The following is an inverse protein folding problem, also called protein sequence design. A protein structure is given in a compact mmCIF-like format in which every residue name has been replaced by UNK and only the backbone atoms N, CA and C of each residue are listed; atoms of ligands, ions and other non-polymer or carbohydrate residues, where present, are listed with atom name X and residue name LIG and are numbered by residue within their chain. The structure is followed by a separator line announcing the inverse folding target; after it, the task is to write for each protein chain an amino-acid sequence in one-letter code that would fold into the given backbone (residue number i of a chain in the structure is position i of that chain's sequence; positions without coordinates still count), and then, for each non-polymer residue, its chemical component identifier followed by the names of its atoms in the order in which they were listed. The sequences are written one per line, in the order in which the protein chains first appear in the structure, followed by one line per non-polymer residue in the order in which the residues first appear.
data_IF_660701760307
#
_entry.id   IF_660701760307
#
_cell.length_a   1.000
_cell.length_b   1.000
_cell.length_c   1.000
_cell.angle_alpha   90.00
_cell.angle_beta   90.00
_cell.angle_gamma   90.00
#
_symmetry.space_group_name_H-M   'P 1'
#
loop_
_entity.id
_entity.type
_entity.pdbx_description
1 polymer ?
#
# COMPACT_ATOMS: atom_id res chain seq x y z
N UNK A 1 -13.59 -41.08 46.90
CA UNK A 1 -15.19 -41.39 46.75
C UNK A 1 -15.17 -40.82 45.08
N UNK A 2 -15.33 -41.82 44.62
CA UNK A 2 -16.06 -42.34 43.84
C UNK A 2 -16.99 -42.41 43.40
N UNK A 3 -16.51 -42.45 41.80
CA UNK A 3 -17.63 -43.65 40.74
C UNK A 3 -18.71 -42.69 39.61
N UNK A 4 -19.16 -43.05 39.23
CA UNK A 4 -19.30 -44.47 37.69
C UNK A 4 -19.58 -44.15 36.24
N UNK A 5 -18.53 -44.16 35.60
CA UNK A 5 -18.90 -44.89 34.30
C UNK A 5 -19.92 -45.44 33.98
N UNK A 6 -20.78 -45.19 32.76
CA UNK A 6 -21.75 -45.98 32.09
C UNK A 6 -21.84 -46.05 30.68
N UNK A 7 -21.26 -46.80 30.22
CA UNK A 7 -21.31 -47.37 28.65
C UNK A 7 -22.70 -48.21 28.78
N UNK A 8 -23.86 -47.42 27.42
CA UNK A 8 -24.31 -48.51 26.76
C UNK A 8 -23.64 -49.13 25.25
N UNK A 9 -23.90 -50.06 25.02
CA UNK A 9 -23.86 -50.94 24.11
C UNK A 9 -24.78 -50.82 23.05
N UNK A 10 -24.97 -50.64 21.95
CA UNK A 10 -25.78 -51.57 20.78
C UNK A 10 -26.89 -51.79 20.59
N UNK A 11 -27.64 -52.02 19.41
CA UNK A 11 -28.15 -52.44 18.52
C UNK A 11 -28.15 -52.70 16.84
N UNK A 12 -27.47 -54.11 16.98
CA UNK A 12 -27.57 -54.34 15.05
C UNK A 12 -29.33 -54.95 14.57
N UNK A 13 -29.79 -54.18 13.26
CA UNK A 13 -30.97 -54.46 13.13
C UNK A 13 -30.50 -54.76 11.52
N UNK A 14 -30.45 -56.19 11.49
CA UNK A 14 -30.42 -56.94 10.28
C UNK A 14 -31.55 -56.76 9.32
N UNK A 15 -32.60 -56.32 8.38
CA UNK A 15 -33.33 -56.54 7.65
C UNK A 15 -33.43 -57.49 5.98
N UNK A 16 -33.77 -58.70 5.81
CA UNK A 16 -33.48 -59.41 4.82
C UNK A 16 -34.41 -58.32 3.57
N UNK A 17 -33.56 -59.24 2.07
CA UNK A 17 -33.51 -58.81 0.79
C UNK A 17 -35.03 -59.77 0.27
N UNK A 18 -36.00 -58.60 -0.06
CA UNK A 18 -36.70 -59.18 -1.11
C UNK A 18 -36.64 -58.76 -2.62
N UNK A 19 -36.27 -59.12 -3.39
CA UNK A 19 -36.48 -59.11 -4.88
C UNK A 19 -37.58 -58.77 -5.75
N UNK A 20 -38.00 -57.79 -6.04
CA UNK A 20 -39.31 -57.19 -6.87
C UNK A 20 -38.23 -57.02 -8.78
N UNK A 21 -38.59 -57.69 -9.37
CA UNK A 21 -38.51 -57.23 -10.99
C UNK A 21 -39.63 -56.57 -11.45
N UNK A 22 -39.46 -55.24 -11.74
CA UNK A 22 -39.97 -54.87 -12.27
C UNK A 22 -39.56 -53.88 -13.94
N UNK A 23 -39.45 -54.78 -14.92
CA UNK A 23 -39.11 -54.06 -16.01
C UNK A 23 -39.64 -52.67 -16.46
N UNK A 24 -39.28 -51.36 -16.71
CA UNK A 24 -39.63 -50.37 -17.33
C UNK A 24 -38.61 -49.61 -17.58
N UNK A 25 -38.74 -49.42 -19.04
CA UNK A 25 -37.40 -48.60 -19.94
C UNK A 25 -37.89 -47.06 -19.12
N UNK A 26 -36.61 -46.52 -18.95
CA UNK A 26 -37.05 -45.07 -18.80
C UNK A 26 -35.44 -44.57 -19.55
N UNK A 27 -35.69 -43.57 -20.87
CA UNK A 27 -34.74 -42.94 -21.50
C UNK A 27 -33.52 -42.48 -19.95
N UNK A 28 -32.37 -42.83 -20.52
CA UNK A 28 -31.02 -41.90 -19.95
C UNK A 28 -31.82 -40.58 -19.99
N UNK A 29 -31.42 -40.15 -18.83
CA UNK A 29 -31.20 -38.36 -19.03
C UNK A 29 -29.69 -38.35 -18.72
N UNK A 30 -28.95 -37.53 -19.36
CA UNK A 30 -27.61 -37.19 -19.29
C UNK A 30 -27.34 -36.55 -18.24
N UNK A 31 -26.95 -37.13 -16.93
CA UNK A 31 -26.62 -36.28 -15.73
C UNK A 31 -25.03 -34.84 -16.32
N UNK A 32 -25.05 -33.65 -16.62
CA UNK A 32 -24.76 -33.06 -17.03
C UNK A 32 -23.38 -33.23 -15.65
N UNK A 33 -21.86 -33.07 -16.69
CA UNK A 33 -20.89 -33.23 -16.27
C UNK A 33 -20.69 -31.69 -15.38
N UNK A 34 -20.21 -32.18 -14.15
CA UNK A 34 -19.88 -31.26 -13.18
C UNK A 34 -18.63 -30.58 -13.44
N UNK A 35 -18.65 -29.64 -14.04
CA UNK A 35 -17.65 -28.94 -14.07
C UNK A 35 -16.46 -28.84 -13.14
N UNK A 36 -14.91 -29.23 -12.98
CA UNK A 36 -14.52 -29.39 -11.40
C UNK A 36 -13.49 -28.54 -11.53
N UNK A 37 -14.70 -27.56 -11.14
CA UNK A 37 -13.30 -26.39 -10.45
C UNK A 37 -12.34 -26.51 -9.56
N UNK A 38 -11.53 -26.67 -10.64
CA UNK A 38 -9.75 -26.40 -9.72
C UNK A 38 -9.99 -25.63 -8.51
N UNK A 39 -10.68 -25.89 -7.43
CA UNK A 39 -9.47 -24.82 -6.69
C UNK A 39 -8.33 -24.32 -6.70
N UNK A 40 -7.86 -23.39 -7.28
CA UNK A 40 -6.29 -22.72 -7.27
C UNK A 40 -5.89 -22.31 -5.78
N UNK A 41 -4.81 -24.16 -5.89
CA UNK A 41 -4.50 -23.55 -4.23
C UNK A 41 -3.38 -22.43 -3.95
N UNK A 42 -3.80 -21.91 -2.91
CA UNK A 42 -2.72 -20.51 -2.76
C UNK A 42 -1.18 -20.62 -2.97
N UNK A 43 -0.64 -20.18 -3.55
CA UNK A 43 0.46 -20.00 -4.15
C UNK A 43 1.33 -19.30 -2.75
N UNK A 44 1.91 -19.91 -1.69
CA UNK A 44 2.16 -19.60 -0.85
C UNK A 44 3.70 -18.76 -1.06
N UNK A 45 3.83 -17.76 -0.66
CA UNK A 45 4.88 -17.09 -1.26
C UNK A 45 5.63 -17.21 0.10
N UNK A 46 7.27 -16.70 0.35
CA UNK A 46 8.03 -16.91 1.57
C UNK A 46 8.31 -14.79 1.32
N UNK A 47 7.85 -14.99 2.55
CA UNK A 47 7.84 -13.47 3.27
C UNK A 47 9.54 -13.43 4.28
N UNK A 48 10.51 -12.72 3.47
CA UNK A 48 11.54 -12.77 4.12
C UNK A 48 11.60 -11.49 5.12
N UNK A 49 11.92 -11.11 6.14
CA UNK A 49 12.67 -10.30 6.60
C UNK A 49 14.25 -9.85 6.27
N UNK A 50 14.16 -8.79 5.63
CA UNK A 50 15.26 -7.98 4.81
C UNK A 50 15.86 -7.06 5.62
N UNK A 51 15.48 -6.44 6.85
CA UNK A 51 15.63 -5.17 8.08
C UNK A 51 14.93 -5.40 8.72
N UNK A 52 15.10 -5.07 9.98
CA UNK A 52 14.37 -4.69 11.01
C UNK A 52 14.90 -3.34 12.16
N UNK A 53 14.13 -2.18 12.06
CA UNK A 53 14.39 -0.87 12.50
C UNK A 53 13.76 -0.41 13.80
N UNK A 54 12.89 0.88 13.65
CA UNK A 54 12.19 1.21 14.72
C UNK A 54 10.69 1.03 14.36
N UNK A 55 10.27 2.04 13.13
CA UNK A 55 8.70 2.54 12.39
C UNK A 55 8.91 2.58 11.23
N UNK A 56 9.04 1.82 9.89
CA UNK A 56 9.19 1.54 8.54
C UNK A 56 8.06 2.59 7.64
N UNK A 57 8.95 3.11 6.64
CA UNK A 57 7.89 3.54 5.63
C UNK A 57 9.04 3.99 4.31
N UNK A 58 7.74 4.01 3.44
CA UNK A 58 8.27 4.98 2.13
C UNK A 58 10.00 4.09 1.40
N UNK A 59 9.38 3.06 1.07
CA UNK A 59 10.79 2.18 0.44
C UNK A 59 10.64 2.47 -0.91
N UNK A 60 11.91 2.51 -1.33
CA UNK A 60 12.49 2.91 -2.75
C UNK A 60 13.10 2.17 -3.51
N UNK A 61 13.77 1.56 -4.24
CA UNK A 61 14.99 0.88 -4.68
C UNK A 61 15.59 1.90 -6.00
N UNK A 62 16.94 1.81 -6.04
CA UNK A 62 18.17 2.44 -6.95
C UNK A 62 18.07 1.14 -7.67
N UNK A 63 18.50 1.79 -8.71
CA UNK A 63 18.92 1.18 -10.27
C UNK A 63 20.44 0.40 -9.60
N UNK A 64 21.26 0.47 -8.87
CA UNK A 64 22.28 -0.31 -8.15
C UNK A 64 21.88 -1.56 -7.24
N UNK A 65 20.33 -1.55 -7.01
CA UNK A 65 19.44 -2.65 -6.14
C UNK A 65 19.52 -2.23 -4.60
N UNK A 66 19.98 -0.82 -4.52
CA UNK A 66 20.24 -0.48 -2.91
C UNK A 66 18.39 -0.01 -2.50
N UNK A 67 17.71 -0.43 -1.27
CA UNK A 67 16.85 -0.41 -0.71
C UNK A 67 16.75 0.97 -0.33
N UNK A 68 16.06 2.02 -0.21
CA UNK A 68 15.75 3.43 0.91
C UNK A 68 14.68 3.13 1.09
N UNK A 69 14.43 3.25 2.56
CA UNK A 69 13.56 3.76 3.41
C UNK A 69 13.98 4.50 4.23
N UNK A 70 12.74 4.63 5.14
CA UNK A 70 12.32 5.66 6.16
C UNK A 70 12.08 4.67 7.34
N UNK A 71 12.48 5.61 8.75
CA UNK A 71 12.35 5.29 10.19
C UNK A 71 11.69 6.12 10.59
N UNK A 72 10.91 6.54 10.69
CA UNK A 72 9.92 7.50 11.56
C UNK A 72 9.82 8.13 13.03
N UNK A 73 10.87 7.07 13.65
CA UNK A 73 10.76 7.07 15.10
C UNK A 73 12.67 7.89 15.53
N UNK A 74 12.47 8.59 16.41
CA UNK A 74 13.29 9.37 17.14
C UNK A 74 12.52 10.85 17.07
N UNK A 75 13.40 11.64 17.37
CA UNK A 75 13.18 13.33 17.04
C UNK A 75 13.12 13.72 15.91
N UNK A 76 13.87 13.44 14.95
CA UNK A 76 13.94 13.79 13.80
C UNK A 76 13.83 12.30 12.49
N UNK A 77 13.40 11.75 12.70
CA UNK A 77 13.77 10.21 11.88
C UNK A 77 14.79 10.07 11.03
N UNK A 78 15.14 9.39 10.43
CA UNK A 78 16.12 8.98 9.32
C UNK A 78 15.42 8.35 8.23
N UNK A 79 16.52 8.63 6.85
CA UNK A 79 16.64 7.54 5.50
C UNK A 79 17.95 6.36 6.25
N UNK A 80 17.14 4.99 5.51
CA UNK A 80 18.25 4.14 5.92
C UNK A 80 18.43 3.40 4.24
N UNK A 81 19.04 2.87 4.10
CA UNK A 81 19.40 2.16 2.99
C UNK A 81 19.89 0.31 3.06
N UNK A 82 19.38 0.02 2.65
CA UNK A 82 19.89 -1.58 2.72
C UNK A 82 20.49 -1.73 1.31
N UNK A 83 22.16 -2.28 1.19
CA UNK A 83 23.07 -2.68 0.20
C UNK A 83 22.40 -4.06 -0.52
N UNK A 84 22.56 -4.09 -1.60
CA UNK A 84 22.48 -5.82 -2.39
C UNK A 84 23.54 -7.10 -1.54
N UNK A 85 24.15 -6.08 -0.59
CA UNK A 85 25.23 -7.38 -0.11
C UNK A 85 24.07 -7.45 1.75
N UNK A 86 22.80 -7.14 1.65
CA UNK A 86 22.17 -6.83 2.97
C UNK A 86 22.85 -6.12 3.96
N UNK A 87 23.95 -5.07 3.49
CA UNK A 87 24.59 -4.45 5.09
C UNK A 87 23.00 -3.09 5.11
N UNK A 88 22.45 -2.70 6.43
CA UNK A 88 22.02 -1.67 6.26
C UNK A 88 22.92 -0.47 6.73
N UNK A 89 22.36 0.74 6.76
CA UNK A 89 23.08 1.83 7.06
C UNK A 89 22.36 3.20 7.27
N UNK A 90 22.82 4.06 7.69
CA UNK A 90 21.74 5.14 7.60
C UNK A 90 22.35 6.21 6.26
N UNK A 91 21.72 6.49 5.46
CA UNK A 91 21.98 7.52 4.65
C UNK A 91 21.79 8.75 5.34
N UNK A 92 20.46 9.27 6.29
CA UNK A 92 20.34 10.48 5.95
C UNK A 92 19.97 10.62 7.37
N UNK A 93 20.22 11.34 8.13
CA UNK A 93 19.75 11.85 9.90
C UNK A 93 20.61 13.23 10.24
N UNK A 94 19.68 14.05 10.26
CA UNK A 94 18.05 14.27 10.49
C UNK A 94 17.23 13.63 9.68
N UNK A 95 16.14 13.45 8.84
CA UNK A 95 15.56 13.12 7.44
C UNK A 95 14.03 14.04 7.75
N UNK A 96 13.65 15.07 9.14
CA UNK A 96 13.11 15.53 9.32
C UNK A 96 11.90 15.04 8.88
N UNK A 97 11.76 13.57 9.72
CA UNK A 97 10.86 12.81 9.71
C UNK A 97 10.19 13.02 7.45
N UNK A 98 11.23 12.02 7.21
CA UNK A 98 10.70 11.81 5.69
C UNK A 98 10.13 10.88 6.03
N UNK A 99 8.74 10.76 4.87
CA UNK A 99 7.76 9.65 5.06
C UNK A 99 7.99 8.61 3.35
N UNK A 100 7.35 8.96 2.54
CA UNK A 100 7.53 8.72 0.97
C UNK A 100 8.52 9.10 0.54
N UNK A 101 9.37 8.41 -0.20
CA UNK A 101 10.52 8.18 -1.10
C UNK A 101 10.21 7.29 -2.42
N UNK A 102 10.76 8.07 -3.38
CA UNK A 102 10.66 8.06 -4.75
C UNK A 102 12.22 8.39 -5.89
N UNK A 103 12.56 7.52 -6.36
CA UNK A 103 13.37 8.01 -7.43
C UNK A 103 13.32 8.56 -8.82
N UNK A 104 13.65 9.74 -8.98
CA UNK A 104 13.55 10.47 -10.41
C UNK A 104 13.95 9.87 -11.49
N UNK A 105 13.94 10.20 -12.53
CA UNK A 105 14.66 9.34 -13.44
C UNK A 105 16.31 9.85 -13.95
N UNK A 106 16.95 10.99 -12.79
CA UNK A 106 18.32 11.22 -13.18
C UNK A 106 18.33 10.33 -11.72
N UNK A 107 17.83 9.59 -11.14
CA UNK A 107 18.17 8.83 -9.53
C UNK A 107 18.76 10.12 -8.86
N UNK A 108 18.17 10.96 -8.61
CA UNK A 108 18.20 11.71 -7.10
C UNK A 108 16.68 11.21 -6.15
N UNK A 109 16.98 11.33 -5.28
CA UNK A 109 16.31 10.71 -3.96
C UNK A 109 15.14 11.74 -3.92
N UNK A 110 14.18 11.82 -4.16
CA UNK A 110 13.03 12.68 -3.26
C UNK A 110 11.90 12.34 -2.52
N UNK A 111 11.72 12.97 -1.66
CA UNK A 111 10.93 12.27 -0.09
C UNK A 111 9.85 13.94 -0.08
N UNK A 112 9.04 13.07 0.85
CA UNK A 112 7.92 13.93 1.57
C UNK A 112 8.42 13.96 3.20
N UNK A 113 8.88 15.00 3.72
CA UNK A 113 9.17 15.29 5.31
C UNK A 113 7.97 16.46 5.83
N UNK A 114 7.80 15.58 6.50
CA UNK A 114 6.83 16.49 7.85
C UNK A 114 7.18 17.76 8.34
N UNK A 115 9.11 18.01 8.36
CA UNK A 115 9.15 18.89 9.41
C UNK A 115 9.85 18.44 10.40
N UNK A 116 10.00 19.64 11.23
CA UNK A 116 10.59 19.18 12.65
C UNK A 116 9.69 19.51 13.67
N UNK A 117 8.60 20.48 12.90
CA UNK A 117 7.37 21.84 13.90
C UNK A 117 8.72 23.15 14.11
N UNK A 118 9.67 23.33 13.97
CA UNK A 118 10.47 24.49 14.62
C UNK A 118 11.10 25.08 13.20
N UNK A 119 12.22 24.46 12.68
CA UNK A 119 13.12 25.22 12.18
C UNK A 119 13.05 24.81 10.38
N UNK A 120 12.48 23.38 10.59
CA UNK A 120 12.34 22.58 9.33
C UNK A 120 10.63 22.72 8.97
N UNK A 121 10.46 23.23 7.89
CA UNK A 121 8.60 23.16 7.51
C UNK A 121 8.81 21.89 6.74
N UNK A 122 7.30 21.34 6.79
CA UNK A 122 6.92 20.46 5.90
C UNK A 122 7.44 20.83 4.22
N UNK A 123 7.84 19.79 3.97
CA UNK A 123 8.07 20.02 2.03
C UNK A 123 8.24 19.03 1.58
N UNK A 124 8.70 18.65 0.78
CA UNK A 124 9.33 17.95 -0.43
C UNK A 124 10.55 18.18 -1.12
N UNK A 125 11.24 17.50 -0.94
CA UNK A 125 12.73 17.36 -1.29
C UNK A 125 13.29 16.87 -2.22
N UNK A 126 14.62 16.68 -2.92
CA UNK A 126 15.12 16.29 -3.91
C UNK A 126 16.70 15.80 -3.67
N UNK A 127 17.27 14.97 -3.20
CA UNK A 127 18.69 15.11 -2.84
C UNK A 127 19.40 13.88 -4.24
N UNK A 128 20.37 14.62 -4.48
CA UNK A 128 21.64 14.49 -5.17
C UNK A 128 22.03 13.19 -4.67
N UNK A 129 22.56 11.94 -5.10
CA UNK A 129 23.04 10.89 -4.01
C UNK A 129 24.73 11.32 -4.18
N UNK A 130 25.45 12.03 -5.12
CA UNK A 130 26.63 11.94 -5.30
C UNK A 130 27.20 13.34 -4.30
N UNK A 131 26.87 14.07 -4.83
CA UNK A 131 26.90 15.40 -3.82
C UNK A 131 26.22 15.56 -2.40
N UNK A 132 25.09 14.71 -2.00
CA UNK A 132 24.03 14.99 -1.29
C UNK A 132 23.61 16.20 -0.80
N UNK A 133 23.61 16.55 -1.89
CA UNK A 133 22.72 18.42 -2.28
C UNK A 133 21.18 17.79 -1.76
N UNK A 134 20.58 18.66 -0.82
CA UNK A 134 19.44 18.19 -0.77
C UNK A 134 18.35 19.60 -1.16
N UNK A 135 17.66 19.90 -2.58
CA UNK A 135 16.95 20.80 -3.49
C UNK A 135 15.47 20.85 -2.47
N UNK A 136 15.27 22.15 -2.05
CA UNK A 136 13.72 22.35 -1.64
C UNK A 136 12.53 22.48 -2.79
N UNK A 137 12.07 21.12 -3.12
CA UNK A 137 10.71 21.17 -4.36
C UNK A 137 9.83 22.52 -3.79
N UNK A 138 9.02 22.07 -2.93
CA UNK A 138 8.02 22.89 -2.57
C UNK A 138 7.86 22.75 -0.66
N UNK A 139 7.50 23.81 -0.17
CA UNK A 139 7.40 23.78 0.95
C UNK A 139 6.51 24.95 1.42
N UNK A 140 5.68 25.55 0.60
CA UNK A 140 4.53 26.33 0.77
C UNK A 140 3.87 26.02 -0.18
N UNK A 141 2.26 26.59 -0.56
CA UNK A 141 1.10 26.62 -1.46
C UNK A 141 1.02 27.61 -1.46
N UNK A 142 0.57 29.25 -1.91
CA UNK A 142 -0.39 30.26 -2.06
C UNK A 142 0.37 30.95 -0.74
N UNK A 143 1.40 30.83 -0.13
CA UNK A 143 1.89 31.24 1.08
C UNK A 143 1.33 30.77 2.33
N UNK A 144 0.84 29.92 2.14
CA UNK A 144 0.73 29.02 3.65
C UNK A 144 1.41 27.42 3.49
N UNK A 145 1.88 27.01 4.48
CA UNK A 145 2.77 25.47 5.06
C UNK A 145 1.84 24.42 4.50
N UNK A 146 2.31 23.26 4.04
CA UNK A 146 1.82 21.74 4.01
C UNK A 146 1.75 21.83 5.41
N UNK A 147 1.01 20.52 5.71
CA UNK A 147 0.99 20.03 6.99
C UNK A 147 1.18 19.08 7.02
N UNK A 148 1.35 17.88 6.32
CA UNK A 148 2.54 16.48 6.43
C UNK A 148 2.95 15.85 5.50
N UNK A 149 3.44 16.20 4.15
CA UNK A 149 3.39 15.86 3.06
C UNK A 149 3.61 14.00 3.54
N UNK A 150 2.76 13.46 2.77
CA UNK A 150 3.30 11.91 3.39
C UNK A 150 3.68 10.86 2.14
N UNK A 151 2.98 10.98 0.87
CA UNK A 151 3.88 9.51 -0.05
C UNK A 151 3.14 10.52 -1.68
N UNK A 152 4.26 10.46 -2.69
CA UNK A 152 4.50 10.75 -4.06
C UNK A 152 4.96 9.71 -4.74
N UNK A 153 4.57 10.00 -6.16
CA UNK A 153 4.95 9.11 -6.90
C UNK A 153 4.86 10.46 -8.07
N UNK A 154 5.39 9.87 -9.76
CA UNK A 154 5.64 11.19 -10.90
C UNK A 154 5.43 9.95 -12.15
N UNK A 155 4.97 11.40 -13.30
CA UNK A 155 4.55 10.54 -14.54
C UNK A 155 5.50 10.62 -15.40
N UNK A 156 5.40 10.20 -16.60
CA UNK A 156 5.92 10.33 -17.64
C UNK A 156 6.84 11.53 -18.13
N UNK A 157 6.37 12.66 -18.10
CA UNK A 157 6.18 13.69 -18.23
C UNK A 157 7.52 14.64 -17.33
N UNK A 158 7.40 13.44 -15.95
CA UNK A 158 8.24 14.44 -15.06
C UNK A 158 7.42 15.73 -13.74
N UNK A 159 5.93 15.25 -14.08
CA UNK A 159 5.20 16.10 -13.30
C UNK A 159 5.32 14.81 -11.84
N UNK A 160 5.28 15.52 -10.24
CA UNK A 160 5.57 15.23 -9.09
C UNK A 160 3.96 15.27 -8.79
N UNK A 161 3.36 14.59 -8.39
CA UNK A 161 2.26 14.08 -7.28
C UNK A 161 2.71 13.94 -5.79
N UNK A 162 1.94 14.63 -5.22
CA UNK A 162 2.41 14.08 -3.60
C UNK A 162 0.71 14.47 -3.02
N UNK A 163 0.81 13.40 -1.72
CA UNK A 163 -0.27 13.85 -0.88
C UNK A 163 0.54 14.79 0.27
N UNK A 164 -0.78 15.21 0.83
CA UNK A 164 -0.06 16.56 2.01
C UNK A 164 -1.59 15.98 2.79
N UNK A 165 -1.13 15.31 4.40
CA UNK A 165 -2.36 14.93 4.80
C UNK A 165 -2.38 15.81 6.39
N UNK A 166 -3.63 15.70 6.43
CA UNK A 166 -3.73 16.48 7.93
C UNK A 166 -3.23 16.19 8.63
N UNK A 167 -2.16 16.93 9.44
CA UNK A 167 -1.22 16.80 10.85
C UNK A 167 -2.06 16.71 11.62
N UNK A 168 -1.42 15.57 13.00
CA UNK A 168 -1.93 15.65 14.10
C UNK A 168 -2.63 17.11 15.19
N UNK A 169 -1.66 18.09 14.65
CA UNK A 169 -2.41 19.48 15.13
C UNK A 169 -2.03 20.74 14.23
N UNK A 170 -3.01 20.78 13.22
CA UNK A 170 -2.42 21.55 12.46
C UNK A 170 -3.05 22.94 12.78
N UNK A 171 -2.03 24.32 12.72
CA UNK A 171 -1.95 25.31 12.94
C UNK A 171 -2.74 25.94 12.11
N UNK A 172 -3.37 27.25 12.54
CA UNK A 172 -4.23 28.27 11.71
C UNK A 172 -3.81 28.20 10.58
N UNK A 173 -2.41 28.40 10.15
CA UNK A 173 -2.31 28.76 8.92
C UNK A 173 -2.27 27.20 7.96
N UNK A 174 -2.41 26.19 8.77
CA UNK A 174 -2.38 25.15 8.10
C UNK A 174 -3.45 24.74 7.64
N UNK A 175 -4.39 25.28 7.93
CA UNK A 175 -6.24 25.21 7.87
C UNK A 175 -6.60 25.37 6.62
N UNK A 176 -7.14 24.06 5.99
CA UNK A 176 -7.96 23.80 4.55
C UNK A 176 -6.97 23.04 3.66
N UNK A 177 -5.66 23.08 3.81
CA UNK A 177 -4.76 23.13 2.80
C UNK A 177 -4.26 21.25 2.62
N UNK A 178 -4.55 20.96 3.34
CA UNK A 178 -4.49 19.64 3.03
C UNK A 178 -5.04 18.34 1.77
N UNK A 179 -4.00 18.16 0.78
CA UNK A 179 -5.18 17.91 -0.59
C UNK A 179 -3.86 17.19 -0.98
N UNK A 180 -3.73 16.71 -2.26
CA UNK A 180 -3.04 16.72 -3.44
C UNK A 180 -2.80 17.79 -4.13
N UNK A 181 -1.07 17.65 -4.46
CA UNK A 181 -0.78 18.49 -5.50
C UNK A 181 0.37 17.93 -6.54
N UNK A 182 0.69 18.60 -7.42
CA UNK A 182 1.45 18.71 -8.33
C UNK A 182 2.33 19.31 -8.55
N UNK A 183 3.22 18.89 -8.68
CA UNK A 183 4.80 20.02 -9.05
C UNK A 183 5.20 19.40 -10.43
N UNK A 184 4.95 21.09 -11.28
CA UNK A 184 5.56 20.62 -12.92
C UNK A 184 6.60 20.64 -12.86
N UNK A 185 7.51 20.13 -14.22
CA UNK A 185 8.94 20.61 -14.18
C UNK A 185 9.64 21.87 -14.07
N UNK A 186 8.58 23.02 -14.26
CA UNK A 186 9.07 24.07 -14.23
C UNK A 186 9.15 24.58 -12.77
N UNK A 187 8.96 24.11 -11.95
CA UNK A 187 8.39 24.48 -10.69
C UNK A 187 6.91 24.62 -10.49
N UNK A 188 6.52 24.75 -11.05
CA UNK A 188 4.93 25.47 -10.56
C UNK A 188 3.83 24.12 -10.20
N UNK A 189 3.32 24.69 -8.65
CA UNK A 189 2.77 23.86 -8.21
C UNK A 189 1.15 24.24 -7.90
N UNK A 190 0.59 23.08 -8.46
CA UNK A 190 -1.11 23.12 -8.61
C UNK A 190 -1.38 22.14 -7.18
N UNK A 191 -2.48 22.62 -6.65
CA UNK A 191 -3.22 21.55 -5.98
C UNK A 191 -4.32 21.64 -6.59
N UNK A 192 -4.50 19.66 -6.68
CA UNK A 192 -5.21 18.71 -7.97
C UNK A 192 -6.28 18.36 -7.16
N UNK A 193 -6.32 17.89 -5.84
CA UNK A 193 -7.84 17.34 -5.05
C UNK A 193 -7.50 18.22 -4.21
N UNK A 194 -8.77 18.63 -3.36
CA UNK A 194 -8.39 19.45 -1.84
C UNK A 194 -10.08 18.80 -1.14
N UNK A 195 -10.37 18.94 0.28
CA UNK A 195 -11.37 18.87 0.87
C UNK A 195 -12.72 19.53 0.56
N UNK A 196 -13.90 18.91 0.04
CA UNK A 196 -14.33 17.94 0.98
C UNK A 196 -14.12 16.66 -0.06
N UNK A 197 -13.45 16.96 -1.21
CA UNK A 197 -13.65 15.43 -2.43
C UNK A 197 -12.90 14.63 -2.06
N UNK A 198 -11.68 14.99 -0.61
CA UNK A 198 -10.71 13.97 -0.06
C UNK A 198 -10.95 14.04 1.20
N UNK A 199 -10.32 13.85 2.36
CA UNK A 199 -10.63 13.62 4.01
C UNK A 199 -9.23 13.40 4.34
N UNK A 200 -8.67 12.25 3.70
CA UNK A 200 -7.10 11.78 4.52
C UNK A 200 -6.10 10.89 3.60
N UNK A 201 -5.64 12.01 2.44
CA UNK A 201 -4.83 11.47 1.51
C UNK A 201 -3.51 10.63 1.85
N UNK A 202 -3.15 9.50 1.79
CA UNK A 202 -1.90 8.70 2.05
C UNK A 202 -1.37 8.17 0.43
N UNK A 203 -1.38 6.78 0.33
CA UNK A 203 -0.69 6.13 -0.60
C UNK A 203 -1.05 7.20 -2.02
N UNK A 204 -0.33 7.44 -3.08
CA UNK A 204 -0.55 7.54 -4.56
C UNK A 204 0.14 7.07 -5.25
N UNK A 205 0.02 6.80 -6.70
CA UNK A 205 0.22 6.22 -7.86
C UNK A 205 -0.57 6.39 -8.82
N UNK A 206 0.41 6.57 -9.90
CA UNK A 206 -0.22 6.46 -11.37
C UNK A 206 0.10 5.41 -11.84
N UNK A 207 -0.88 5.16 -12.78
CA UNK A 207 -1.10 4.03 -14.01
C UNK A 207 0.53 3.63 -14.94
N UNK A 208 0.56 2.65 -15.45
CA UNK A 208 1.87 2.81 -16.33
C UNK A 208 1.47 3.54 -17.77
N UNK A 209 0.42 3.53 -17.57
CA UNK A 209 -0.20 4.51 -18.68
C UNK A 209 -0.06 5.71 -18.96
N UNK A 210 0.11 6.39 -18.09
CA UNK A 210 -0.10 7.79 -17.72
C UNK A 210 -1.32 7.92 -17.23
N UNK A 211 -2.65 7.51 -17.41
CA UNK A 211 -4.08 7.53 -17.77
C UNK A 211 -5.13 7.13 -16.61
N UNK A 212 -4.33 6.72 -15.41
CA UNK A 212 -5.24 6.81 -14.47
C UNK A 212 -4.27 7.04 -12.45
N UNK A 213 -5.19 8.07 -11.93
CA UNK A 213 -4.44 8.59 -10.49
C UNK A 213 -5.04 7.52 -9.77
N UNK A 214 -4.31 6.74 -8.70
CA UNK A 214 -5.11 6.23 -7.54
C UNK A 214 -4.44 6.87 -6.55
N UNK A 215 -5.79 6.93 -5.59
CA UNK A 215 -5.35 7.45 -3.80
C UNK A 215 -5.88 6.76 -2.81
N UNK A 216 -5.29 6.13 -1.87
CA UNK A 216 -5.33 6.11 -0.66
C UNK A 216 -6.32 7.29 0.27
N UNK A 217 -7.44 6.83 0.48
CA UNK A 217 -8.24 7.62 1.75
C UNK A 217 -7.71 6.58 3.25
N UNK A 218 -7.32 7.40 3.88
CA UNK A 218 -6.80 6.43 5.72
C UNK A 218 -7.88 7.30 6.64
N UNK A 219 -9.08 7.84 6.46
CA UNK A 219 -9.98 8.35 7.85
C UNK A 219 -9.86 7.25 9.11
N UNK A 220 -9.43 7.63 10.19
CA UNK A 220 -9.46 7.06 11.08
C UNK A 220 -11.14 6.72 12.04
N UNK A 221 -11.71 7.95 11.82
CA UNK A 221 -12.60 8.29 12.47
C UNK A 221 -14.09 7.29 11.86
N UNK A 222 -15.02 6.91 12.77
CA UNK A 222 -16.36 6.02 12.41
C UNK A 222 -16.68 6.96 11.19
N UNK A 223 -16.88 6.34 9.93
CA UNK A 223 -17.74 6.76 8.57
C UNK A 223 -16.96 7.51 7.87
N UNK A 224 -15.35 7.61 8.36
CA UNK A 224 -14.63 8.38 7.23
C UNK A 224 -14.51 7.68 6.40
N UNK A 225 -13.88 8.07 4.78
CA UNK A 225 -13.14 7.48 3.96
C UNK A 225 -12.13 6.79 4.21
N UNK A 226 -12.16 5.04 3.71
CA UNK A 226 -11.27 4.16 4.01
C UNK A 226 -11.06 3.17 2.54
N UNK A 227 -10.92 3.76 2.06
CA UNK A 227 -10.79 3.08 0.43
C UNK A 227 -9.99 3.65 -1.08
N UNK A 228 -9.69 2.94 -1.68
CA UNK A 228 -8.92 3.73 -3.00
C UNK A 228 -9.83 4.24 -3.87
N UNK A 229 -9.60 5.94 -4.09
CA UNK A 229 -10.03 6.17 -5.30
C UNK A 229 -9.28 6.46 -6.85
N UNK A 230 -10.10 6.41 -7.44
CA UNK A 230 -9.14 5.87 -8.97
C UNK A 230 -9.97 7.36 -9.78
N UNK A 231 -9.14 8.17 -10.66
CA UNK A 231 -9.17 9.40 -11.53
C UNK A 231 -8.43 9.00 -12.47
N UNK A 232 -9.44 9.68 -13.41
CA UNK A 232 -8.98 9.63 -15.42
C UNK A 232 -8.00 10.78 -14.88
N UNK A 233 -6.72 10.39 -15.09
CA UNK A 233 -5.53 11.50 -15.49
C UNK A 233 -5.43 12.07 -16.92
N UNK A 234 -5.48 13.05 -16.97
CA UNK A 234 -5.54 14.09 -18.47
C UNK A 234 -4.50 13.98 -18.94
N UNK A 235 -3.79 14.98 -20.41
CA UNK A 235 -2.65 14.66 -20.77
C UNK A 235 -2.24 16.00 -19.88
N UNK A 236 -2.51 16.96 -19.60
CA UNK A 236 -2.58 18.28 -19.07
C UNK A 236 -2.07 18.01 -17.09
N UNK A 237 -2.39 16.96 -16.56
CA UNK A 237 -1.96 16.52 -15.42
C UNK A 237 -3.18 16.93 -14.64
N UNK A 238 -4.00 17.43 -15.16
CA UNK A 238 -5.42 17.31 -14.23
C UNK A 238 -6.02 15.90 -14.02
N UNK A 239 -7.54 16.12 -13.34
CA UNK A 239 -7.73 14.84 -12.80
C UNK A 239 -9.32 15.13 -12.52
N UNK A 240 -9.78 13.90 -13.25
CA UNK A 240 -11.60 13.68 -13.42
C UNK A 240 -12.03 12.47 -13.02
N UNK A 241 -13.64 12.58 -13.27
CA UNK A 241 -14.41 11.63 -13.10
C UNK A 241 -13.79 10.18 -11.56
N UNK A 242 -13.52 11.00 -10.67
CA UNK A 242 -13.14 10.13 -9.27
C UNK A 242 -14.38 8.78 -9.26
N UNK A 243 -13.88 7.79 -9.08
CA UNK A 243 -14.63 6.44 -9.36
C UNK A 243 -14.12 5.92 -7.63
N UNK A 244 -14.66 4.97 -6.53
CA UNK A 244 -14.56 4.19 -5.97
C UNK A 244 -13.82 3.01 -6.45
N UNK A 245 -12.46 2.76 -5.97
CA UNK A 245 -11.68 1.62 -7.01
C UNK A 245 -11.80 0.28 -5.69
N UNK A 246 -11.65 0.46 -4.53
CA UNK A 246 -11.92 -0.73 -3.48
C UNK A 246 -12.57 0.21 -2.29
N UNK A 247 -13.14 -0.51 -1.50
CA UNK A 247 -13.89 -0.07 -0.20
C UNK A 247 -13.50 -0.71 0.93
N UNK A 248 -12.47 -0.55 1.95
CA UNK A 248 -12.02 -1.33 3.29
C UNK A 248 -12.37 -1.37 4.03
N UNK A 249 -14.10 0.07 4.53
CA UNK A 249 -14.49 -0.01 5.29
C UNK A 249 -15.15 -1.07 5.80
N UNK A 250 -15.42 -1.74 7.15
CA UNK A 250 -14.90 -0.83 8.41
C UNK A 250 -13.93 -0.89 9.23
N UNK A 251 -12.93 -2.24 8.14
CA UNK A 251 -11.57 -2.07 8.42
C UNK A 251 -10.59 -1.32 8.03
N UNK A 252 -9.24 -1.62 8.01
CA UNK A 252 -8.06 -0.63 8.00
C UNK A 252 -7.81 -0.42 6.90
N UNK A 253 -7.65 0.71 6.45
CA UNK A 253 -7.50 1.33 5.05
C UNK A 253 -6.08 0.57 4.32
N UNK A 254 -6.13 0.89 2.81
CA UNK A 254 -4.65 0.86 2.33
C UNK A 254 -3.50 2.04 3.05
N UNK A 255 -2.55 1.89 3.28
CA UNK A 255 -1.47 3.16 3.48
C UNK A 255 -0.64 3.46 2.12
N UNK A 256 0.48 2.70 2.30
CA UNK A 256 0.77 2.74 0.55
C UNK A 256 0.54 1.95 -0.50
N UNK A 257 0.92 1.93 -1.45
CA UNK A 257 0.86 0.87 -2.53
C UNK A 257 2.02 1.35 -3.65
N UNK A 258 2.09 0.21 -4.52
CA UNK A 258 2.97 0.45 -5.83
C UNK A 258 2.08 -0.35 -6.41
N UNK A 259 2.66 -0.43 -8.19
CA UNK A 259 1.85 -1.41 -9.49
C UNK A 259 2.77 -1.55 -10.10
N UNK A 260 2.46 -3.30 -10.69
CA UNK A 260 3.20 -3.81 -12.11
C UNK A 260 2.84 -2.80 -13.77
N UNK A 261 3.32 -3.65 -13.99
CA UNK A 261 3.88 -3.86 -15.73
C UNK A 261 2.34 -3.68 -16.06
N UNK A 262 1.19 -4.33 -15.76
CA UNK A 262 0.23 -5.16 -16.01
C UNK A 262 -0.48 -4.26 -15.58
N UNK A 263 -0.08 -3.02 -14.68
CA UNK A 263 -1.31 -2.26 -13.91
C UNK A 263 -2.16 -3.07 -12.82
N UNK A 264 -1.81 -4.02 -12.18
CA UNK A 264 -2.44 -4.25 -10.93
C UNK A 264 -1.68 -3.69 -9.76
N UNK A 265 -2.42 -3.57 -9.03
CA UNK A 265 -2.00 -2.19 -7.53
C UNK A 265 -1.81 -3.27 -6.25
N UNK A 266 -0.62 -3.28 -5.74
CA UNK A 266 0.06 -4.10 -4.80
C UNK A 266 -0.19 -2.99 -3.63
N UNK A 267 -1.21 -3.33 -2.62
CA UNK A 267 -1.24 -2.24 -1.70
C UNK A 267 -1.50 -2.79 -0.07
N UNK A 268 -0.86 -2.21 0.79
CA UNK A 268 -0.21 -1.93 1.98
C UNK A 268 -1.12 -2.30 2.84
N UNK A 269 -2.08 -3.14 3.22
CA UNK A 269 -3.37 -2.39 4.05
C UNK A 269 -3.37 -3.87 5.15
N UNK A 270 -4.42 -2.75 5.79
CA UNK A 270 -4.92 -4.13 7.00
C UNK A 270 -4.45 -4.16 8.42
N UNK A 271 -4.74 -5.12 9.72
CA UNK A 271 -4.41 -5.05 10.94
C UNK A 271 -4.66 -6.26 11.26
N UNK A 272 -3.18 -6.58 11.94
CA UNK A 272 -3.87 -7.94 12.86
C UNK A 272 -4.02 -8.02 14.15
N UNK A 273 -4.21 -6.61 14.57
CA UNK A 273 -4.69 -5.95 16.28
C UNK A 273 -4.93 -5.17 16.18
N UNK A 274 -6.00 -4.61 16.95
CA UNK A 274 -6.81 -3.28 17.03
C UNK A 274 -6.27 -2.36 17.52
N UNK A 275 -6.17 -1.38 17.40
CA UNK A 275 -5.41 0.62 17.93
C UNK A 275 -6.03 0.93 18.10
N UNK A 276 -7.04 0.52 18.72
CA UNK A 276 -7.86 1.34 19.76
C UNK A 276 -8.30 3.00 18.76
N UNK A 277 -8.37 2.82 17.50
CA UNK A 277 -9.34 3.29 16.50
C UNK A 277 -10.28 2.87 16.53
N UNK A 278 -11.19 3.21 15.11
CA UNK A 278 -12.68 2.77 14.84
C UNK A 278 -12.36 2.01 13.25
N UNK A 279 -11.35 1.90 13.53
CA UNK A 279 -10.77 0.47 12.22
C UNK A 279 -11.08 -0.68 13.00
N UNK A 280 -11.54 -1.61 12.33
CA UNK A 280 -11.87 -2.95 12.40
C UNK A 280 -10.26 -3.99 11.88
N UNK A 281 -11.22 -5.40 12.26
CA UNK A 281 -9.90 -6.33 11.50
C UNK A 281 -10.43 -7.19 10.39
N UNK A 282 -11.74 -6.71 10.09
CA UNK A 282 -12.29 -6.64 8.44
C UNK A 282 -11.42 -6.72 7.20
N UNK A 283 -10.25 -6.02 7.54
CA UNK A 283 -9.26 -6.18 6.25
C UNK A 283 -8.45 -6.81 6.94
N UNK A 284 -7.86 -7.96 6.79
CA UNK A 284 -6.55 -8.94 6.80
C UNK A 284 -4.63 -8.40 6.83
N UNK A 285 -4.40 -8.05 7.59
CA UNK A 285 -3.15 -7.24 7.25
C UNK A 285 -2.05 -7.78 6.31
N UNK A 286 -2.07 -7.21 5.54
CA UNK A 286 -1.14 -7.91 4.52
C UNK A 286 -0.58 -6.73 2.89
N UNK A 287 -0.20 -7.51 2.23
CA UNK A 287 -0.55 -6.83 0.52
C UNK A 287 -1.69 -7.18 0.13
N UNK A 288 -2.40 -6.66 -0.55
CA UNK A 288 -3.76 -6.40 -1.18
C UNK A 288 -3.11 -6.30 -2.89
N UNK A 289 -3.28 -7.27 -3.71
CA UNK A 289 -2.78 -7.37 -5.31
C UNK A 289 -4.69 -7.15 -5.70
N UNK A 290 -4.45 -5.98 -6.81
CA UNK A 290 -5.85 -5.98 -7.27
C UNK A 290 -5.86 -5.87 -8.66
N UNK A 291 -6.27 -6.38 -9.72
CA UNK A 291 -6.23 -6.15 -10.86
C UNK A 291 -6.57 -4.65 -10.93
N UNK A 292 -6.65 -3.90 -12.32
CA UNK A 292 -7.11 -2.81 -13.02
C UNK A 292 -8.59 -2.56 -12.89
N UNK A 293 -8.89 -3.38 -12.78
CA UNK A 293 -10.64 -3.49 -12.57
C UNK A 293 -11.29 -3.55 -11.32
N UNK A 294 -9.79 -3.68 -10.29
CA UNK A 294 -10.36 -3.78 -9.06
C UNK A 294 -10.99 -5.20 -8.30
N UNK A 295 -10.68 -6.51 -8.94
CA UNK A 295 -10.80 -7.63 -8.50
C UNK A 295 -9.83 -7.80 -7.90
N UNK A 296 -9.37 -8.00 -6.42
CA UNK A 296 -8.93 -8.88 -6.01
C UNK A 296 -8.12 -10.08 -5.91
N UNK A 297 -6.92 -10.10 -6.91
CA UNK A 297 -6.19 -11.59 -6.96
C UNK A 297 -5.44 -12.09 -6.56
N UNK A 298 -4.56 -11.79 -5.70
CA UNK A 298 -4.00 -12.01 -4.49
C UNK A 298 -4.06 -11.39 -2.90
N UNK A 299 -3.85 -12.17 -1.88
CA UNK A 299 -3.20 -11.69 -0.60
C UNK A 299 -2.48 -11.83 -0.01
N UNK A 300 -1.13 -11.24 0.05
CA UNK A 300 0.56 -11.59 0.68
C UNK A 300 0.02 -11.71 2.16
N UNK A 301 0.07 -12.51 3.12
CA UNK A 301 -0.09 -11.92 4.45
C UNK A 301 1.64 -11.44 4.76
N UNK A 302 1.21 -10.17 5.75
CA UNK A 302 2.69 -9.93 6.15
C UNK A 302 1.98 -10.17 7.57
N UNK A 303 3.46 -10.85 8.44
CA UNK A 303 3.60 -11.40 9.77
C UNK A 303 3.80 -10.53 10.98
N UNK A 304 3.72 -8.53 10.52
CA UNK A 304 3.55 -7.57 11.01
C UNK A 304 2.59 -6.97 11.03
N UNK A 305 2.21 -6.21 12.36
CA UNK A 305 1.25 -5.00 12.14
C UNK A 305 1.67 -3.78 11.44
N UNK A 306 0.62 -2.92 11.06
CA UNK A 306 0.82 -1.72 10.29
C UNK A 306 1.77 -1.71 9.32
N UNK A 307 1.25 -2.67 8.17
CA UNK A 307 1.95 -2.58 6.76
C UNK A 307 1.53 -1.38 6.20
N UNK A 308 2.96 -0.62 5.86
CA UNK A 308 2.89 0.93 5.57
C UNK A 308 3.14 0.82 4.14
N UNK A 309 3.74 0.62 3.46
CA UNK A 309 4.18 0.92 1.95
C UNK A 309 4.64 -0.60 1.19
N UNK A 310 5.04 -0.29 -0.28
CA UNK A 310 5.54 -0.97 -0.84
C UNK A 310 6.20 -0.36 -1.93
N UNK A 311 7.12 -1.34 -2.54
CA UNK A 311 8.42 -0.88 -4.14
C UNK A 311 8.80 -1.89 -4.35
N UNK A 312 8.69 -2.25 -6.02
CA UNK A 312 9.19 -2.86 -6.57
C UNK A 312 10.96 -2.82 -7.18
N UNK A 313 11.44 -3.46 -6.90
CA UNK A 313 12.85 -3.52 -6.95
C UNK A 313 13.81 -4.75 -7.67
N UNK A 314 14.66 -5.14 -7.56
CA UNK A 314 15.75 -5.90 -7.93
C UNK A 314 16.19 -5.77 -9.24
N UNK A 315 16.98 -6.23 -10.18
CA UNK A 315 17.50 -6.31 -11.18
C UNK A 315 16.66 -6.36 -12.24
N UNK A 316 15.45 -7.30 -12.17
CA UNK A 316 14.28 -7.50 -13.00
C UNK A 316 13.03 -6.84 -12.76
N UNK A 317 13.05 -6.29 -11.50
CA UNK A 317 11.83 -5.81 -10.67
C UNK A 317 10.84 -6.54 -10.32
N UNK A 318 11.15 -7.83 -9.98
CA UNK A 318 10.74 -8.92 -9.57
C UNK A 318 10.15 -9.19 -7.78
N UNK A 319 10.71 -8.33 -7.64
CA UNK A 319 11.31 -8.38 -5.94
C UNK A 319 10.22 -7.27 -5.62
N UNK A 320 9.91 -7.37 -4.44
CA UNK A 320 8.02 -6.44 -3.95
C UNK A 320 9.02 -6.33 -2.19
N UNK A 321 9.59 -4.65 -2.19
CA UNK A 321 9.83 -4.52 -0.74
C UNK A 321 8.45 -4.05 0.05
N UNK A 322 7.97 -4.44 1.59
CA UNK A 322 7.37 -4.31 1.83
C UNK A 322 7.74 -3.78 3.18
N UNK A 323 7.58 -2.27 3.38
CA UNK A 323 7.70 -1.98 5.00
C UNK A 323 6.34 -2.02 6.33
N UNK A 324 6.51 -2.58 7.10
CA UNK A 324 5.84 -2.64 7.83
C UNK A 324 6.25 -2.91 9.29
N UNK A 325 5.83 -2.04 10.36
CA UNK A 325 5.92 -2.19 11.62
C UNK A 325 7.47 -1.37 12.20
N UNK A 326 8.72 -2.09 12.29
CA UNK A 326 9.71 -2.36 12.04
C UNK A 326 10.29 -2.58 11.47
N UNK A 327 10.00 -3.62 10.89
CA UNK A 327 10.61 -4.26 9.35
C UNK A 327 10.04 -4.12 7.77
N UNK A 328 11.60 -4.16 7.12
CA UNK A 328 11.55 -4.23 5.87
C UNK A 328 11.31 -5.43 5.49
N UNK A 329 10.12 -6.05 4.45
CA UNK A 329 10.04 -7.44 4.21
C UNK A 329 10.50 -7.58 2.37
N UNK A 330 10.93 -8.41 1.85
CA UNK A 330 11.42 -8.46 0.51
C UNK A 330 10.64 -10.09 -0.27
N UNK A 331 10.04 -9.82 -1.03
CA UNK A 331 9.15 -11.07 -1.65
C UNK A 331 9.22 -11.41 -3.14
N UNK A 332 9.36 -12.16 -3.34
CA UNK A 332 9.24 -12.82 -4.96
C UNK A 332 8.29 -12.74 -5.69
N UNK A 333 8.01 -11.70 -6.61
CA UNK A 333 6.85 -12.11 -7.58
C UNK A 333 7.34 -12.68 -8.85
N UNK A 334 5.95 -12.98 -9.50
CA UNK A 334 5.86 -13.50 -10.59
C UNK A 334 5.87 -12.73 -11.90
N UNK A 335 5.43 -11.49 -11.55
CA UNK A 335 5.11 -9.94 -12.19
C UNK A 335 6.48 -9.25 -12.01
N UNK A 336 6.30 -8.65 -13.22
CA UNK A 336 7.21 -7.34 -13.64
C UNK A 336 6.89 -6.19 -12.79
N UNK A 337 7.37 -5.13 -11.66
CA UNK A 337 7.04 -4.36 -11.47
C UNK A 337 7.23 -3.24 -12.23
N UNK A 338 6.98 -1.48 -11.61
CA UNK A 338 6.72 -0.57 -12.49
C UNK A 338 7.79 0.40 -11.62
N UNK A 339 9.18 1.24 -12.11
CA UNK A 339 9.89 2.27 -11.26
C UNK A 339 8.50 3.62 -11.11
N UNK A 340 7.51 3.54 -10.45
CA UNK A 340 6.70 5.38 -9.52
C UNK A 340 6.86 5.44 -8.65
#
# INVERSE_FOLDING_TARGET
MGLVIKLLQSKWCQVSAVALLCMNCATAEEVPEVDSVTESVPVLRPVVAAATVAFTEGPTVHEDGTVYFTDLRGESGRILRMRPDGAVDTFREPSFRANGLVFDSEWRLLACESGNGEDVLPRVTRTNLETNEIEVLADEYEGKQFHAPNDLTFDGKGRIYFTDRPGPNPTPEQSGLHGVYRIDPDGTIARILVEPEIERPNGIVISPGDDTLYLIETAQQSGGARMIRAYDLADDGTVTNMRVFHDFYPGRSGDGMTIDSEGNLYVAAGLNHLRGTSETLDTVAGVHVFSPEGALLEHIPIPEDTITNAAFGGDDLRTLYVTAGKTLFEIRTDVTGTRR
#
